data_IF_867380492366
#
_entry.id   IF_867380492366
#
_cell.length_a   1.000
_cell.length_b   1.000
_cell.length_c   1.000
_cell.angle_alpha   90.00
_cell.angle_beta   90.00
_cell.angle_gamma   90.00
#
_symmetry.space_group_name_H-M   'P 1'
#
loop_
_entity.id
_entity.type
_entity.pdbx_description
1 polymer ?
#
# COMPACT_ATOMS: atom_id res chain seq x y z
N UNK A 1 -31.48 30.02 66.21
CA UNK A 1 -31.21 28.38 66.81
C UNK A 1 -31.84 27.70 65.72
N UNK A 2 -31.25 27.13 64.87
CA UNK A 2 -31.21 26.06 64.02
C UNK A 2 -30.94 26.49 62.93
N UNK A 3 -30.24 25.52 62.20
CA UNK A 3 -29.29 24.76 61.64
C UNK A 3 -28.79 25.13 60.16
N UNK A 4 -27.59 25.01 59.90
CA UNK A 4 -26.83 24.20 59.26
C UNK A 4 -26.46 23.27 58.27
N UNK A 5 -26.90 22.66 57.18
CA UNK A 5 -26.24 21.31 56.20
C UNK A 5 -26.79 21.71 54.57
N UNK A 6 -26.06 22.12 54.04
CA UNK A 6 -25.66 20.81 53.03
C UNK A 6 -24.67 21.55 51.26
N UNK A 7 -23.53 21.39 52.03
CA UNK A 7 -22.88 21.79 50.70
C UNK A 7 -22.03 19.98 50.85
N UNK A 8 -22.22 19.54 49.31
CA UNK A 8 -21.21 18.01 49.03
C UNK A 8 -21.87 17.55 47.77
N UNK A 9 -22.94 17.74 46.98
CA UNK A 9 -23.24 17.13 45.52
C UNK A 9 -23.00 17.73 44.33
N UNK A 10 -22.36 18.76 43.99
CA UNK A 10 -21.73 19.16 43.45
C UNK A 10 -20.29 19.41 42.91
N UNK A 11 -19.54 18.49 43.25
CA UNK A 11 -17.95 18.40 42.79
C UNK A 11 -17.91 16.73 42.57
N UNK A 12 -18.51 16.15 42.15
CA UNK A 12 -18.33 14.92 41.67
C UNK A 12 -18.70 14.37 40.41
N UNK A 13 -19.65 15.36 39.88
CA UNK A 13 -20.00 15.26 38.54
C UNK A 13 -19.06 15.65 37.34
N UNK A 14 -17.72 16.55 37.91
CA UNK A 14 -16.79 17.24 36.74
C UNK A 14 -15.59 16.65 36.41
N UNK A 15 -15.21 15.32 37.33
CA UNK A 15 -14.11 14.69 37.01
C UNK A 15 -14.46 13.55 36.08
N UNK A 16 -15.69 12.76 36.28
CA UNK A 16 -16.20 11.91 35.23
C UNK A 16 -15.95 12.27 33.51
N UNK A 17 -16.18 13.54 33.85
CA UNK A 17 -15.97 14.52 32.03
C UNK A 17 -14.45 14.55 31.68
N UNK A 18 -13.36 14.14 32.35
CA UNK A 18 -12.31 14.01 31.85
C UNK A 18 -11.18 12.96 31.01
N UNK A 19 -12.77 11.71 31.02
CA UNK A 19 -11.71 10.63 31.35
C UNK A 19 -12.40 9.83 30.14
N UNK A 20 -12.29 10.32 29.17
CA UNK A 20 -12.61 9.46 27.67
C UNK A 20 -12.50 10.26 26.14
N UNK A 21 -11.62 11.40 26.39
CA UNK A 21 -10.70 11.58 25.40
C UNK A 21 -10.23 10.47 25.08
N UNK A 22 -10.66 9.10 24.91
CA UNK A 22 -9.62 8.53 24.06
C UNK A 22 -9.14 9.17 22.75
N UNK A 23 -8.11 10.13 23.01
CA UNK A 23 -7.14 10.45 21.66
C UNK A 23 -6.70 9.45 20.86
N UNK A 24 -7.21 8.65 19.52
CA UNK A 24 -6.56 7.46 18.97
C UNK A 24 -5.90 8.30 18.48
N UNK A 25 -4.44 8.03 19.10
CA UNK A 25 -3.37 8.66 18.53
C UNK A 25 -3.37 7.50 17.44
N UNK A 26 -3.04 8.49 16.18
CA UNK A 26 -2.62 7.96 14.97
C UNK A 26 -1.14 7.54 15.15
N UNK A 27 -1.42 6.03 15.10
CA UNK A 27 0.71 5.66 15.26
C UNK A 27 1.46 6.03 14.25
N UNK A 28 2.02 7.30 14.40
CA UNK A 28 2.87 7.33 13.67
C UNK A 28 3.68 6.03 12.85
N UNK A 29 4.56 7.21 11.33
CA UNK A 29 4.98 5.78 10.61
C UNK A 29 5.80 5.32 11.47
N UNK A 30 5.65 4.04 10.82
CA UNK A 30 7.09 3.24 11.54
C UNK A 30 8.43 3.17 10.74
N UNK A 31 9.45 3.62 10.92
CA UNK A 31 10.72 3.31 9.92
C UNK A 31 11.74 2.70 10.50
N UNK A 32 12.10 1.30 9.74
CA UNK A 32 12.53 0.09 10.13
C UNK A 32 13.48 -0.29 9.08
N UNK A 33 14.89 -0.68 9.53
CA UNK A 33 15.96 -1.33 8.53
C UNK A 33 16.20 -2.59 9.09
N UNK A 34 16.01 -3.78 7.94
CA UNK A 34 16.09 -5.10 8.42
C UNK A 34 17.45 -5.83 7.82
N UNK A 35 17.27 -6.91 8.21
CA UNK A 35 18.95 -7.43 7.61
C UNK A 35 19.21 -7.92 6.55
N UNK A 36 18.52 -7.73 5.69
CA UNK A 36 18.09 -7.56 4.48
C UNK A 36 18.70 -6.84 3.83
N UNK A 37 18.94 -5.34 4.22
CA UNK A 37 19.30 -3.66 3.86
C UNK A 37 18.20 -3.07 3.57
N UNK A 38 16.22 -3.43 3.37
CA UNK A 38 15.42 -2.98 3.30
C UNK A 38 14.97 -1.83 4.33
N UNK A 39 15.22 -0.61 3.59
CA UNK A 39 14.62 0.25 5.05
C UNK A 39 13.54 0.77 3.95
N UNK A 40 12.30 0.36 5.13
CA UNK A 40 10.87 0.78 5.27
C UNK A 40 10.33 1.55 6.39
N UNK A 41 9.54 2.62 5.68
CA UNK A 41 8.61 2.96 6.71
C UNK A 41 7.15 2.59 6.20
N UNK A 42 6.46 2.16 7.05
CA UNK A 42 5.17 1.34 7.51
C UNK A 42 4.62 2.68 7.76
N UNK A 43 3.42 2.92 6.89
CA UNK A 43 2.33 4.05 7.63
C UNK A 43 1.21 2.90 7.56
N UNK A 44 -0.09 3.04 8.70
CA UNK A 44 -1.13 2.53 8.54
C UNK A 44 -2.16 3.10 8.39
N UNK A 45 -3.07 2.07 8.19
CA UNK A 45 -4.36 2.28 7.90
C UNK A 45 -4.74 3.77 8.57
N UNK A 46 -5.32 4.09 9.70
CA UNK A 46 -5.46 4.93 10.09
C UNK A 46 -4.91 6.77 9.92
N UNK A 47 -3.30 6.11 9.46
CA UNK A 47 -2.35 7.79 9.59
C UNK A 47 -2.53 7.94 8.01
N UNK A 48 -2.92 6.93 7.03
CA UNK A 48 -2.94 7.01 5.34
C UNK A 48 -4.51 7.35 5.57
N UNK A 49 -6.04 7.40 6.26
CA UNK A 49 -7.30 7.43 6.53
C UNK A 49 -6.72 9.73 6.74
N UNK A 50 -6.19 9.60 7.81
CA UNK A 50 -6.03 11.23 8.48
C UNK A 50 -5.05 11.87 7.28
N UNK A 51 -4.02 11.59 5.93
CA UNK A 51 -3.74 12.23 4.95
C UNK A 51 -4.91 12.33 3.99
N UNK A 52 -5.93 11.27 3.88
CA UNK A 52 -6.90 11.91 2.94
C UNK A 52 -8.12 12.67 2.80
N UNK A 53 -7.92 13.31 1.67
CA UNK A 53 -8.78 14.54 1.33
C UNK A 53 -10.27 13.86 0.85
N UNK A 54 -11.39 14.20 1.30
CA UNK A 54 -12.58 13.81 1.03
C UNK A 54 -13.28 14.33 -0.09
N UNK A 55 -13.74 14.17 -1.02
CA UNK A 55 -14.60 14.76 -2.21
C UNK A 55 -15.92 14.67 -2.07
N UNK A 56 -16.36 15.21 -2.92
CA UNK A 56 -18.09 15.75 -2.85
C UNK A 56 -19.26 14.30 -2.98
N UNK A 57 -18.63 13.64 -3.58
CA UNK A 57 -19.04 12.29 -4.33
C UNK A 57 -18.92 11.41 -3.13
N UNK A 58 -18.19 11.48 -1.95
CA UNK A 58 -17.98 10.74 -0.92
C UNK A 58 -16.38 9.62 -1.10
N UNK A 59 -15.96 9.97 -2.14
CA UNK A 59 -14.71 9.55 -2.65
C UNK A 59 -13.42 10.23 -1.71
N UNK A 60 -12.35 8.97 -1.79
CA UNK A 60 -10.90 10.25 -0.79
C UNK A 60 -9.95 9.82 -1.78
N UNK A 61 -9.10 11.11 -1.90
CA UNK A 61 -7.82 11.02 -2.06
C UNK A 61 -7.07 11.06 -1.05
N UNK A 62 -5.96 10.24 -1.37
CA UNK A 62 -4.59 9.80 -0.73
C UNK A 62 -3.80 11.13 -1.66
N UNK A 63 -2.56 11.62 -0.86
CA UNK A 63 -1.96 12.18 -1.76
C UNK A 63 -0.44 12.45 -0.97
N UNK A 64 0.66 11.96 -1.77
CA UNK A 64 1.85 11.99 -0.95
C UNK A 64 2.68 11.98 -2.10
N UNK A 65 4.30 12.41 -1.84
CA UNK A 65 4.86 13.09 -2.81
C UNK A 65 5.83 11.88 -3.65
N UNK A 66 6.28 10.80 -3.11
CA UNK A 66 6.45 9.70 -3.62
C UNK A 66 5.33 8.68 -4.27
N UNK A 67 4.33 8.86 -4.12
CA UNK A 67 3.07 7.45 -4.03
C UNK A 67 2.11 8.79 -5.52
N UNK A 68 2.31 9.67 -5.47
CA UNK A 68 1.40 10.46 -6.04
C UNK A 68 0.11 10.58 -5.62
N UNK A 69 -1.02 10.68 -6.71
CA UNK A 69 -2.27 10.35 -6.03
C UNK A 69 -3.12 9.28 -6.79
N UNK A 70 -3.74 8.84 -5.10
CA UNK A 70 -4.08 7.53 -5.17
C UNK A 70 -5.66 7.56 -4.73
N UNK A 71 -6.64 7.78 -5.58
CA UNK A 71 -8.26 7.93 -5.09
C UNK A 71 -8.94 6.13 -4.69
N UNK A 72 -9.88 6.39 -3.68
CA UNK A 72 -9.82 4.97 -2.90
C UNK A 72 -11.60 5.41 -2.84
N UNK A 73 -12.47 4.07 -2.62
CA UNK A 73 -13.51 4.21 -2.78
C UNK A 73 -14.15 4.72 -1.49
N UNK A 74 -15.36 5.00 -1.43
CA UNK A 74 -16.09 5.27 0.24
C UNK A 74 -16.22 3.53 0.16
N UNK A 75 -16.12 2.97 0.95
CA UNK A 75 -15.86 1.74 1.58
C UNK A 75 -17.81 1.68 2.11
N UNK A 76 -18.42 0.92 1.24
CA UNK A 76 -19.69 0.51 1.29
C UNK A 76 -19.81 -0.77 2.14
N UNK A 77 -18.92 -1.40 2.50
CA UNK A 77 -18.72 -2.69 3.52
C UNK A 77 -17.70 -2.59 4.39
N UNK A 78 -17.88 -2.82 5.10
CA UNK A 78 -16.68 -3.27 6.08
C UNK A 78 -15.46 -4.05 5.41
N UNK A 79 -14.06 -3.03 5.40
CA UNK A 79 -13.01 -3.50 5.25
C UNK A 79 -12.11 -3.72 5.66
N UNK A 80 -11.20 -4.67 5.56
CA UNK A 80 -10.39 -5.12 6.27
C UNK A 80 -8.91 -4.87 5.81
N UNK A 81 -8.14 -3.92 6.50
CA UNK A 81 -6.75 -3.85 6.00
C UNK A 81 -6.02 -4.49 6.55
N UNK A 82 -4.46 -4.70 6.35
CA UNK A 82 -3.02 -5.68 6.43
C UNK A 82 -3.37 -5.10 7.95
N UNK A 83 -2.62 -5.81 8.45
CA UNK A 83 -1.95 -5.72 10.07
C UNK A 83 -0.78 -5.09 9.62
N UNK A 84 0.00 -4.45 10.58
CA UNK A 84 1.19 -3.89 10.36
C UNK A 84 2.24 -4.58 10.91
N UNK A 85 1.86 -5.47 11.81
CA UNK A 85 3.29 -6.60 12.12
C UNK A 85 3.24 -7.45 11.52
N UNK A 86 2.35 -7.76 10.44
CA UNK A 86 2.38 -9.18 9.90
C UNK A 86 2.98 -8.38 8.55
N UNK A 87 2.79 -7.16 7.96
CA UNK A 87 3.61 -6.74 7.11
C UNK A 87 5.07 -6.36 7.17
N UNK A 88 5.44 -5.59 8.70
CA UNK A 88 6.60 -5.48 8.77
C UNK A 88 7.66 -7.09 8.96
N UNK A 89 6.69 -7.99 9.71
CA UNK A 89 7.37 -9.12 9.68
C UNK A 89 7.46 -9.90 8.12
N UNK A 90 6.79 -9.93 7.34
CA UNK A 90 7.13 -9.94 6.14
C UNK A 90 7.84 -9.50 5.04
N UNK A 91 7.95 -8.26 5.69
CA UNK A 91 9.91 -7.22 5.05
C UNK A 91 10.94 -7.90 5.76
N UNK A 92 10.99 -8.47 6.50
CA UNK A 92 12.14 -8.65 7.65
C UNK A 92 12.47 -9.53 7.55
N UNK A 93 11.54 -10.95 6.65
CA UNK A 93 11.75 -12.30 6.78
C UNK A 93 12.44 -12.18 5.42
N UNK A 94 11.96 -11.43 4.18
CA UNK A 94 12.57 -11.62 2.94
C UNK A 94 14.09 -11.93 2.91
N UNK A 95 14.48 -13.02 1.93
CA UNK A 95 15.76 -13.84 2.27
C UNK A 95 16.13 -13.80 0.72
N UNK A 96 17.42 -14.26 0.59
CA UNK A 96 18.10 -14.88 -1.20
C UNK A 96 18.95 -13.58 -1.92
N UNK A 97 18.73 -12.17 -1.30
CA UNK A 97 19.13 -10.67 -1.67
C UNK A 97 19.68 -10.18 -0.05
N UNK A 98 20.76 -8.92 -0.86
CA UNK A 98 21.09 -7.78 0.11
C UNK A 98 20.83 -6.91 -0.58
N UNK A 99 20.14 -5.63 -0.35
CA UNK A 99 20.11 -4.11 -1.33
C UNK A 99 20.01 -2.79 -0.03
N UNK A 100 20.15 -1.57 -0.85
CA UNK A 100 20.04 -0.59 0.24
C UNK A 100 18.57 0.38 -0.95
N UNK A 101 17.40 -0.59 -0.51
CA UNK A 101 16.02 0.31 -1.07
C UNK A 101 15.57 1.11 0.08
N UNK A 102 15.33 2.09 0.02
CA UNK A 102 14.28 2.42 0.57
C UNK A 102 12.86 2.37 0.16
N UNK A 103 11.75 1.94 1.18
CA UNK A 103 10.23 1.53 0.07
C UNK A 103 9.36 2.51 1.15
N UNK A 104 8.49 3.31 1.22
CA UNK A 104 7.40 3.32 1.73
C UNK A 104 6.32 2.26 1.57
N UNK A 105 5.69 1.82 2.69
CA UNK A 105 4.12 0.43 2.66
C UNK A 105 3.07 1.66 3.19
N UNK A 106 2.18 1.48 2.23
CA UNK A 106 0.53 2.25 2.77
C UNK A 106 -0.01 1.32 2.99
N UNK A 107 -0.44 0.92 4.50
CA UNK A 107 -2.02 0.13 4.56
C UNK A 107 -2.94 0.84 4.28
N UNK A 108 -3.64 0.81 3.22
CA UNK A 108 -5.15 1.50 3.01
C UNK A 108 -6.17 1.19 3.62
N UNK A 109 -7.00 1.82 3.75
CA UNK A 109 -8.71 1.45 4.24
C UNK A 109 -9.43 1.51 3.32
N UNK A 110 -9.08 1.98 1.90
CA UNK A 110 -10.34 1.72 1.20
C UNK A 110 -9.69 1.28 -0.40
N UNK A 111 -10.57 0.68 -1.14
CA UNK A 111 -10.29 -0.11 -2.16
C UNK A 111 -9.48 1.22 -3.64
N UNK A 112 -8.67 1.05 -3.94
CA UNK A 112 -8.46 2.14 -5.38
C UNK A 112 -9.10 1.49 -6.52
N UNK A 113 -9.68 3.17 -6.65
CA UNK A 113 -10.45 2.83 -7.74
C UNK A 113 -10.05 2.23 -8.88
N UNK A 114 -8.89 2.79 -9.10
CA UNK A 114 -7.83 3.22 -10.73
C UNK A 114 -7.40 1.51 -10.86
N UNK A 115 -7.21 0.98 -9.59
CA UNK A 115 -6.55 -0.71 -9.55
C UNK A 115 -7.08 -1.54 -9.09
N UNK A 116 -7.76 -1.59 -8.48
CA UNK A 116 -8.33 -2.42 -7.54
C UNK A 116 -8.08 -3.76 -6.72
N UNK A 117 -6.77 -3.47 -6.59
CA UNK A 117 -6.16 -4.14 -5.38
C UNK A 117 -4.65 -3.34 -5.31
N UNK A 118 -4.00 -4.43 -4.48
CA UNK A 118 -2.51 -3.89 -3.65
C UNK A 118 -1.56 -3.88 -4.95
N UNK A 119 -0.40 -3.18 -5.19
CA UNK A 119 0.16 -2.48 -6.19
C UNK A 119 1.31 -1.84 -5.32
N UNK A 120 2.02 -1.74 -6.38
CA UNK A 120 3.65 -0.89 -6.21
C UNK A 120 4.11 0.17 -6.99
N UNK A 121 4.24 1.00 -6.92
CA UNK A 121 4.96 2.39 -7.84
C UNK A 121 6.34 2.63 -6.80
N UNK A 122 7.35 2.88 -7.53
CA UNK A 122 8.25 4.00 -7.47
C UNK A 122 8.95 3.63 -6.44
N UNK A 123 9.26 2.70 -5.34
CA UNK A 123 9.89 2.81 -4.23
C UNK A 123 8.54 2.91 -3.28
N UNK A 124 7.55 2.62 -3.82
CA UNK A 124 5.89 2.58 -2.57
C UNK A 124 5.47 1.14 -2.77
N UNK A 125 4.69 0.78 -1.54
CA UNK A 125 4.01 -0.24 -1.82
C UNK A 125 2.58 0.04 -1.40
N UNK A 126 1.46 -0.29 -2.21
CA UNK A 126 -0.10 -0.17 -1.25
C UNK A 126 -0.80 -1.53 -1.48
N UNK A 127 -0.89 -1.64 0.21
CA UNK A 127 -1.78 -2.81 0.32
C UNK A 127 -3.22 -2.26 0.35
N UNK A 128 -3.79 -2.40 -0.64
CA UNK A 128 -5.34 -2.23 -0.46
C UNK A 128 -6.41 -3.76 0.14
N UNK A 129 -6.96 -2.89 1.31
CA UNK A 129 -8.04 -3.74 2.02
C UNK A 129 -8.48 -5.04 1.89
N UNK A 130 -9.11 -6.03 2.52
CA UNK A 130 -9.65 -6.98 2.04
C UNK A 130 -11.19 -6.90 2.53
N UNK A 131 -12.18 -7.91 1.47
CA UNK A 131 -13.51 -8.16 2.84
C UNK A 131 -13.53 -9.26 3.41
N UNK A 132 -12.37 -9.52 3.61
CA UNK A 132 -12.09 -10.26 5.33
C UNK A 132 -10.76 -10.35 5.58
N UNK A 133 -10.76 -10.90 6.81
CA UNK A 133 -9.41 -10.77 7.70
C UNK A 133 -8.46 -11.12 6.67
N UNK A 134 -7.24 -10.63 6.67
CA UNK A 134 -6.32 -11.24 5.69
C UNK A 134 -5.04 -11.61 6.62
N UNK A 135 -4.58 -13.38 6.99
CA UNK A 135 -3.94 -13.99 7.53
C UNK A 135 -2.19 -13.09 7.37
N UNK A 136 -1.36 -13.85 8.13
CA UNK A 136 -0.17 -13.27 8.24
C UNK A 136 0.87 -14.10 6.43
N UNK A 137 -0.21 -15.47 5.91
CA UNK A 137 0.86 -16.17 5.05
C UNK A 137 0.27 -15.08 3.97
N UNK A 138 -1.20 -15.04 3.55
CA UNK A 138 -1.49 -13.99 2.61
C UNK A 138 -0.70 -12.91 2.63
N UNK A 139 -0.58 -11.95 4.03
CA UNK A 139 0.43 -10.42 4.19
C UNK A 139 1.80 -10.91 3.56
N UNK A 140 2.54 -11.96 3.87
CA UNK A 140 3.39 -12.26 3.55
C UNK A 140 3.53 -12.19 1.78
N UNK A 141 2.61 -13.35 1.50
CA UNK A 141 2.96 -13.53 -0.71
C UNK A 141 2.51 -12.32 -1.29
N UNK A 142 1.50 -10.93 -0.75
CA UNK A 142 1.24 -10.22 -1.30
C UNK A 142 2.47 -8.98 -0.88
N UNK A 143 3.10 -8.80 0.11
CA UNK A 143 4.35 -7.98 0.67
C UNK A 143 5.40 -7.94 -0.47
N UNK A 144 5.53 -9.83 -0.05
CA UNK A 144 6.43 -10.35 -0.96
C UNK A 144 6.53 -9.70 -2.77
N UNK A 145 5.44 -9.78 -3.17
CA UNK A 145 4.80 -9.46 -4.38
C UNK A 145 5.26 -7.92 -5.12
N UNK A 146 4.40 -7.28 -4.23
CA UNK A 146 4.14 -5.86 -4.32
C UNK A 146 5.96 -5.76 -4.04
N UNK A 147 6.95 -5.69 -3.58
CA UNK A 147 8.31 -5.60 -3.29
C UNK A 147 8.82 -6.21 -4.18
N UNK A 148 8.64 -6.83 -4.93
CA UNK A 148 9.08 -7.49 -6.33
C UNK A 148 9.16 -6.44 -6.94
N UNK A 149 8.25 -6.13 -7.73
CA UNK A 149 8.00 -4.70 -8.17
C UNK A 149 8.99 -3.45 -7.62
N UNK A 150 8.72 -3.24 -6.65
CA UNK A 150 9.85 -2.43 -5.80
C UNK A 150 11.23 -2.58 -6.46
N UNK A 151 11.37 -3.88 -6.11
CA UNK A 151 13.21 -4.24 -6.42
C UNK A 151 13.22 -4.39 -7.71
N UNK A 152 12.47 -4.77 -8.49
CA UNK A 152 12.73 -4.76 -9.91
C UNK A 152 12.47 -3.41 -10.41
N UNK A 153 11.89 -2.35 -10.03
CA UNK A 153 12.35 -1.13 -10.36
C UNK A 153 13.95 -0.57 -9.78
N UNK A 154 13.86 -0.27 -8.84
CA UNK A 154 15.52 -0.32 -8.32
C UNK A 154 16.76 -1.09 -8.85
N UNK A 155 16.15 -2.13 -9.37
CA UNK A 155 17.27 -2.50 -9.70
C UNK A 155 17.49 -2.23 -11.28
N UNK A 156 16.63 -2.01 -12.11
CA UNK A 156 16.38 -1.35 -13.48
C UNK A 156 16.62 0.32 -13.48
N UNK A 157 16.44 0.65 -12.45
CA UNK A 157 16.41 2.35 -11.96
C UNK A 157 17.88 2.61 -11.59
N UNK A 158 18.90 1.39 -11.50
CA UNK A 158 20.44 2.14 -11.13
C UNK A 158 20.62 3.06 -12.42
N UNK A 159 19.24 4.31 -12.92
CA UNK A 159 19.27 5.05 -14.13
C UNK A 159 18.34 5.21 -13.75
N UNK A 160 18.56 6.45 -12.30
CA UNK A 160 17.05 7.29 -12.09
C UNK A 160 16.40 7.91 -13.17
N UNK A 161 17.67 8.58 -13.74
CA UNK A 161 17.42 9.80 -14.80
C UNK A 161 16.64 9.65 -15.78
N UNK A 162 16.11 8.27 -16.11
CA UNK A 162 15.44 8.05 -17.52
C UNK A 162 13.89 7.96 -17.43
N UNK A 163 13.30 8.26 -16.01
CA UNK A 163 11.87 8.48 -15.76
C UNK A 163 11.47 9.68 -16.01
N UNK A 164 12.42 10.44 -15.26
CA UNK A 164 12.07 11.88 -15.53
C UNK A 164 12.41 12.85 -16.83
N UNK A 165 13.02 12.24 -17.62
CA UNK A 165 13.57 12.60 -18.91
C UNK A 165 11.96 12.94 -19.70
N UNK A 166 11.36 13.97 -20.07
CA UNK A 166 10.26 13.62 -20.96
C UNK A 166 11.46 13.00 -22.00
N UNK A 167 10.77 11.67 -22.56
CA UNK A 167 11.05 10.74 -23.05
C UNK A 167 11.46 11.72 -24.42
N UNK A 168 12.83 11.95 -25.26
CA UNK A 168 12.94 12.71 -26.16
C UNK A 168 12.02 12.08 -27.46
N UNK A 169 11.47 12.82 -27.94
CA UNK A 169 10.52 12.75 -28.76
C UNK A 169 11.37 12.07 -29.90
N UNK A 170 11.79 10.64 -30.29
CA UNK A 170 12.66 10.24 -30.37
C UNK A 170 13.24 10.56 -31.59
N UNK A 171 14.18 11.50 -31.88
CA UNK A 171 14.91 12.18 -33.00
C UNK A 171 15.79 11.41 -33.60
N UNK A 172 15.74 10.11 -33.31
CA UNK A 172 16.55 9.02 -34.50
C UNK A 172 15.87 9.71 -35.62
N UNK A 173 17.03 10.05 -36.75
CA UNK A 173 16.27 10.52 -38.03
C UNK A 173 15.24 9.49 -38.54
N UNK A 174 14.59 10.28 -39.13
CA UNK A 174 13.75 9.18 -40.05
C UNK A 174 14.39 8.57 -40.68
N UNK A 175 15.21 7.33 -40.00
CA UNK A 175 15.67 5.76 -41.41
C UNK A 175 14.80 6.04 -42.20
N UNK A 176 14.35 6.71 -43.59
CA UNK A 176 13.23 5.81 -44.51
C UNK A 176 13.70 4.58 -44.29
N UNK A 177 12.36 3.97 -44.04
CA UNK A 177 12.71 2.26 -44.23
C UNK A 177 12.95 1.84 -45.45
N UNK A 178 13.68 0.96 -46.56
CA UNK A 178 13.53 0.46 -47.54
C UNK A 178 11.67 0.14 -47.79
N UNK A 179 11.64 0.81 -48.97
CA UNK A 179 10.19 0.72 -49.59
C UNK A 179 9.71 -0.84 -49.57
N UNK A 180 9.84 -1.69 -48.99
CA UNK A 180 9.39 -2.73 -49.16
C UNK A 180 9.81 -3.64 -47.81
N UNK A 181 9.85 -4.02 -46.71
CA UNK A 181 8.84 -5.05 -46.19
C UNK A 181 7.80 -4.75 -45.66
N UNK A 182 6.68 -5.36 -45.64
CA UNK A 182 5.41 -5.56 -45.25
C UNK A 182 5.32 -5.60 -43.64
N UNK A 183 5.25 -4.52 -43.23
CA UNK A 183 5.22 -3.66 -41.86
C UNK A 183 3.93 -5.07 -41.25
N UNK A 184 4.34 -6.27 -40.96
CA UNK A 184 3.96 -7.01 -39.69
C UNK A 184 3.10 -6.16 -38.54
N UNK A 185 2.09 -5.55 -38.32
CA UNK A 185 1.45 -4.73 -37.15
C UNK A 185 2.15 -5.19 -36.27
N UNK A 186 3.31 -4.40 -35.88
CA UNK A 186 3.12 -4.73 -33.96
C UNK A 186 1.83 -4.19 -33.33
N UNK A 187 1.81 -5.12 -32.17
CA UNK A 187 0.92 -5.14 -31.86
C UNK A 187 0.59 -3.75 -30.48
N UNK A 188 0.22 -2.64 -30.83
CA UNK A 188 0.20 -2.13 -30.10
C UNK A 188 -0.23 -2.10 -28.68
N UNK A 189 0.68 -2.46 -28.11
CA UNK A 189 0.32 -2.55 -26.56
C UNK A 189 -0.33 -1.18 -26.14
N UNK A 190 -1.73 -1.14 -26.02
CA UNK A 190 -2.28 -0.17 -24.70
C UNK A 190 -1.55 -0.86 -23.49
N UNK A 191 -1.13 -0.03 -22.62
CA UNK A 191 -1.09 -0.35 -21.45
C UNK A 191 -2.54 -0.79 -21.05
N UNK A 192 -2.72 -1.98 -20.57
CA UNK A 192 -3.54 -2.30 -19.94
C UNK A 192 -4.50 -1.18 -18.80
N UNK A 193 -5.49 -0.84 -19.42
CA UNK A 193 -6.32 -0.13 -18.28
C UNK A 193 -7.18 -1.29 -17.75
N UNK A 194 -6.20 -1.53 -16.48
CA UNK A 194 -6.93 -2.83 -15.39
C UNK A 194 -5.82 -4.05 -15.97
N UNK A 195 -5.41 -5.04 -14.82
CA UNK A 195 -4.58 -6.15 -14.63
C UNK A 195 -6.45 -6.32 -13.25
N UNK A 196 -7.29 -6.67 -13.98
CA UNK A 196 -8.56 -6.81 -13.47
C UNK A 196 -8.70 -8.44 -13.27
N UNK A 197 -7.91 -9.40 -13.92
CA UNK A 197 -7.96 -10.29 -14.29
C UNK A 197 -6.80 -11.28 -14.00
N UNK A 198 -5.56 -10.88 -12.81
CA UNK A 198 -4.61 -11.72 -12.71
C UNK A 198 -4.88 -12.20 -11.11
N UNK A 199 -6.33 -11.85 -10.62
CA UNK A 199 -6.35 -12.41 -9.18
C UNK A 199 -7.38 -13.72 -9.08
N UNK A 200 -7.03 -14.16 -9.30
CA UNK A 200 -7.58 -15.48 -9.07
C UNK A 200 -7.05 -16.85 -10.02
N UNK A 201 -6.75 -16.79 -11.18
CA UNK A 201 -6.46 -17.93 -12.11
C UNK A 201 -4.87 -18.73 -12.08
N UNK A 202 -3.95 -18.04 -11.36
CA UNK A 202 -2.71 -18.07 -11.71
C UNK A 202 -1.89 -19.32 -10.94
N UNK A 203 -2.25 -19.20 -9.68
CA UNK A 203 -1.50 -19.70 -8.63
C UNK A 203 -2.34 -20.25 -7.15
N UNK A 204 -2.83 -21.20 -7.93
CA UNK A 204 -2.93 -22.24 -6.23
C UNK A 204 -1.71 -23.21 -6.62
N UNK A 205 -1.17 -23.36 -5.40
CA UNK A 205 0.15 -24.21 -4.82
C UNK A 205 -0.51 -25.40 -4.87
N UNK A 206 -0.12 -26.43 -5.99
CA UNK A 206 -0.78 -27.50 -5.60
C UNK A 206 -0.25 -27.95 -3.99
N UNK A 207 -1.21 -28.10 -3.43
CA UNK A 207 -0.85 -28.07 -1.87
C UNK A 207 -0.32 -30.15 -2.05
N UNK A 208 1.10 -29.45 -1.88
CA UNK A 208 1.85 -31.59 -1.11
C UNK A 208 1.23 -31.02 -0.17
N UNK A 209 0.22 -32.39 0.05
CA UNK A 209 0.40 -33.24 1.52
C UNK A 209 1.60 -33.74 1.98
N UNK A 210 2.31 -33.07 3.29
CA UNK A 210 3.29 -33.40 4.09
C UNK A 210 2.52 -34.23 5.25
N UNK A 211 2.62 -35.58 4.33
CA UNK A 211 2.25 -36.51 5.85
C UNK A 211 3.10 -36.92 6.63
N UNK A 212 3.55 -36.32 7.63
CA UNK A 212 4.59 -36.76 8.43
C UNK A 212 3.69 -38.03 9.09
N UNK A 213 4.43 -39.09 8.72
CA UNK A 213 3.90 -40.09 9.95
C UNK A 213 5.12 -40.49 10.63
N UNK A 214 4.88 -40.57 12.20
CA UNK A 214 5.60 -41.02 13.13
C UNK A 214 5.26 -42.54 13.26
#
# INVERSE_FOLDING_TARGET
MMARSGLKTGFAIAVAALGLLAAVTAQAARTETFANGIRATVHDASEVSAMCVGKADGSREFSHPLAGTVALDAATRTLYPFDVTFVTNALADMTGFSTDVEVEVFILDGIPTGIGSSFARRGAIFLSPSYAPVDAAITSYITTHEMGHVLTWAFIDGQPGRWDAPRPARAGPRRRRPRSLPCLPRPREPWPRTCATCSAACWLPAASAWKTTR
#
